data_IF_384155094828
#
_entry.id   IF_384155094828
#
_cell.length_a   1.000
_cell.length_b   1.000
_cell.length_c   1.000
_cell.angle_alpha   90.00
_cell.angle_beta   90.00
_cell.angle_gamma   90.00
#
_symmetry.space_group_name_H-M   'P 1'
#
loop_
_entity.id
_entity.type
_entity.pdbx_description
1 polymer ?
#
# COMPACT_ATOMS: atom_id res chain seq x y z
N UNK A 1 9.75 -44.61 33.14
CA UNK A 1 11.21 -45.47 33.19
C UNK A 1 12.00 -44.86 32.63
N UNK A 2 13.44 -44.35 32.53
CA UNK A 2 14.53 -44.26 31.55
C UNK A 2 14.27 -43.16 30.69
N UNK A 3 14.80 -42.46 31.30
CA UNK A 3 15.73 -41.45 30.60
C UNK A 3 16.91 -41.12 29.76
N UNK A 4 17.13 -41.09 28.35
CA UNK A 4 18.02 -40.62 28.03
C UNK A 4 18.68 -39.14 27.54
N UNK A 5 19.01 -38.49 28.32
CA UNK A 5 19.88 -37.63 28.37
C UNK A 5 21.25 -37.39 28.00
N UNK A 6 21.59 -36.81 26.61
CA UNK A 6 22.76 -36.89 25.85
C UNK A 6 23.66 -35.14 26.05
N UNK A 7 23.92 -34.62 27.35
CA UNK A 7 24.99 -33.56 27.53
C UNK A 7 26.19 -33.91 26.50
N UNK A 8 26.08 -32.55 26.38
CA UNK A 8 27.72 -32.24 25.46
C UNK A 8 27.93 -30.71 26.03
N UNK A 9 28.63 -30.94 27.04
CA UNK A 9 29.65 -29.62 27.52
C UNK A 9 30.85 -29.57 26.27
N UNK A 10 31.71 -27.98 26.69
CA UNK A 10 32.50 -27.84 25.50
C UNK A 10 34.01 -27.26 26.33
N UNK A 11 34.74 -27.93 25.52
CA UNK A 11 36.37 -27.63 25.78
C UNK A 11 37.42 -28.06 24.26
N UNK A 12 38.67 -27.15 23.94
CA UNK A 12 38.79 -25.58 24.35
C UNK A 12 40.20 -25.55 23.78
N UNK A 13 40.02 -24.30 23.32
CA UNK A 13 41.02 -23.80 22.79
C UNK A 13 42.42 -24.31 21.55
N UNK A 14 42.51 -23.74 20.35
CA UNK A 14 43.70 -22.92 19.77
C UNK A 14 43.59 -21.81 19.56
N UNK A 15 44.84 -20.68 20.20
CA UNK A 15 44.84 -19.36 19.62
C UNK A 15 45.27 -19.26 17.90
N UNK A 16 45.01 -18.29 17.38
CA UNK A 16 45.67 -17.47 16.22
C UNK A 16 45.29 -16.04 16.55
N UNK A 17 46.28 -15.46 17.44
CA UNK A 17 46.23 -13.69 17.07
C UNK A 17 46.90 -13.43 15.69
N UNK A 18 46.15 -12.35 15.34
CA UNK A 18 46.74 -11.54 14.08
C UNK A 18 46.12 -9.82 14.59
N UNK A 19 47.09 -9.42 14.57
CA UNK A 19 46.76 -8.12 15.28
C UNK A 19 47.48 -7.19 13.91
N UNK A 20 47.00 -6.21 13.04
CA UNK A 20 46.79 -5.27 12.35
C UNK A 20 45.86 -4.56 11.53
N UNK A 21 45.32 -3.50 11.26
CA UNK A 21 46.13 -1.94 11.76
C UNK A 21 45.00 -0.59 11.93
N UNK A 22 44.90 -0.06 12.14
CA UNK A 22 43.71 0.81 12.30
C UNK A 22 44.60 1.86 11.33
N UNK A 23 44.12 2.67 10.26
CA UNK A 23 43.95 4.09 9.89
C UNK A 23 43.91 4.47 8.55
N UNK A 24 43.43 5.24 7.98
CA UNK A 24 42.76 6.22 8.28
C UNK A 24 41.78 7.06 6.64
N UNK A 25 40.74 7.70 7.12
CA UNK A 25 39.86 8.02 6.04
C UNK A 25 41.12 9.25 4.95
N UNK A 26 40.00 8.81 3.90
CA UNK A 26 40.67 10.35 2.77
C UNK A 26 40.11 11.23 2.74
N UNK A 27 40.55 12.53 3.37
CA UNK A 27 40.30 14.02 3.45
C UNK A 27 39.93 14.19 1.47
N UNK A 28 38.53 14.45 1.49
CA UNK A 28 38.49 15.35 -0.29
C UNK A 28 38.20 17.37 0.08
N UNK A 29 39.25 17.63 0.32
CA UNK A 29 38.95 19.61 0.52
C UNK A 29 38.21 19.95 -0.67
N UNK A 30 37.49 20.69 -0.10
CA UNK A 30 36.81 21.92 -0.37
C UNK A 30 37.34 22.90 -2.04
N UNK A 31 36.56 22.64 -2.95
CA UNK A 31 36.73 23.86 -3.67
C UNK A 31 35.64 24.66 -3.22
N UNK A 32 36.07 26.37 -3.18
CA UNK A 32 35.16 27.26 -2.76
C UNK A 32 35.29 27.73 -4.17
N UNK A 33 33.10 28.13 -4.13
CA UNK A 33 33.00 29.31 -5.03
C UNK A 33 32.42 29.94 -4.87
N UNK A 34 33.29 31.28 -3.93
CA UNK A 34 32.52 32.40 -3.47
C UNK A 34 31.78 32.81 -4.36
N UNK A 35 30.55 33.57 -4.47
CA UNK A 35 30.03 34.75 -4.74
C UNK A 35 28.92 35.38 -3.98
N UNK A 36 29.82 36.64 -3.46
CA UNK A 36 28.77 37.41 -2.61
C UNK A 36 28.15 38.32 -3.33
N UNK A 37 26.69 38.80 -2.50
CA UNK A 37 26.46 39.88 -2.45
C UNK A 37 25.10 40.19 -3.34
N UNK A 38 24.33 41.55 -2.59
CA UNK A 38 22.97 41.35 -3.38
C UNK A 38 22.11 42.19 -4.60
N UNK A 39 20.96 42.01 -5.02
CA UNK A 39 20.46 42.25 -5.31
C UNK A 39 19.15 42.68 -4.98
N UNK A 40 18.96 43.59 -4.55
CA UNK A 40 16.90 43.99 -4.27
C UNK A 40 16.38 44.52 -5.62
N UNK A 41 15.05 44.18 -5.49
CA UNK A 41 14.24 44.69 -6.33
C UNK A 41 12.64 44.21 -5.42
N UNK A 42 11.61 45.10 -4.87
CA UNK A 42 10.43 45.30 -5.01
C UNK A 42 9.62 44.88 -4.32
N UNK A 43 9.47 44.88 -2.84
CA UNK A 43 7.63 44.42 -2.07
C UNK A 43 6.70 44.96 -3.27
N UNK A 44 5.95 43.91 -3.75
CA UNK A 44 4.51 44.12 -3.85
C UNK A 44 3.44 43.92 -2.72
N UNK A 45 2.59 45.32 -2.65
CA UNK A 45 1.73 45.26 -1.29
C UNK A 45 0.72 44.08 -1.20
N UNK A 46 0.09 43.76 -0.81
CA UNK A 46 -1.37 43.32 -0.27
C UNK A 46 -2.37 43.96 -0.23
N UNK A 47 -3.27 43.86 -1.08
CA UNK A 47 -4.58 44.53 -1.13
C UNK A 47 -5.27 43.69 -0.40
N UNK A 48 -5.53 43.99 1.02
CA UNK A 48 -6.70 43.52 1.85
C UNK A 48 -7.58 44.56 1.70
N UNK A 49 -8.87 44.49 1.17
CA UNK A 49 -10.04 44.99 1.11
C UNK A 49 -11.36 44.56 2.48
N UNK A 50 -10.79 45.54 3.46
CA UNK A 50 -11.85 45.40 4.47
C UNK A 50 -13.02 45.98 3.48
N UNK A 51 -14.34 44.88 4.20
CA UNK A 51 -15.49 45.61 4.22
C UNK A 51 -16.02 45.27 5.88
N UNK A 52 -16.49 46.28 6.60
CA UNK A 52 -17.50 46.85 7.92
C UNK A 52 -18.75 46.67 7.40
N UNK A 53 -20.02 46.26 8.05
CA UNK A 53 -20.68 46.64 8.35
C UNK A 53 -21.65 47.75 7.76
N UNK A 54 -23.05 47.24 7.57
CA UNK A 54 -24.04 47.99 7.01
C UNK A 54 -25.04 46.85 8.32
N UNK A 55 -25.44 47.44 9.38
CA UNK A 55 -26.38 47.96 10.49
C UNK A 55 -27.58 48.47 10.07
N UNK A 56 -29.03 47.66 10.24
CA UNK A 56 -30.02 48.07 9.60
C UNK A 56 -31.31 47.43 10.11
N UNK A 57 -31.38 47.97 11.25
CA UNK A 57 -32.93 48.07 12.06
C UNK A 57 -34.12 46.94 11.89
N UNK A 58 -34.99 46.35 12.83
CA UNK A 58 -35.90 45.73 12.79
C UNK A 58 -37.23 46.89 12.26
N UNK A 59 -38.01 45.81 11.33
CA UNK A 59 -39.88 46.35 11.60
C UNK A 59 -40.40 45.09 12.03
N UNK A 60 -41.21 44.69 12.75
CA UNK A 60 -42.00 43.94 13.51
C UNK A 60 -43.93 43.39 12.33
N UNK A 61 -44.03 42.56 11.83
CA UNK A 61 -45.67 42.48 11.67
C UNK A 61 -45.90 41.26 12.31
N UNK A 62 -46.81 40.82 12.94
CA UNK A 62 -48.16 40.12 13.64
C UNK A 62 -48.17 38.55 13.00
N UNK A 63 -48.30 37.68 14.02
CA UNK A 63 -49.11 36.29 14.04
C UNK A 63 -50.32 36.13 12.85
N UNK A 64 -50.26 34.89 12.05
CA UNK A 64 -51.01 33.52 13.04
C UNK A 64 -51.58 32.93 11.72
N UNK A 65 -52.65 31.24 12.40
CA UNK A 65 -52.02 30.14 11.70
C UNK A 65 -52.18 29.23 10.98
N UNK A 66 -52.27 27.93 11.02
CA UNK A 66 -52.28 26.84 10.22
C UNK A 66 -51.36 26.46 8.96
N UNK A 67 -50.36 25.95 9.48
CA UNK A 67 -50.96 24.34 8.54
C UNK A 67 -49.78 23.00 8.83
N UNK A 68 -50.10 21.94 9.26
CA UNK A 68 -49.84 20.72 10.01
C UNK A 68 -48.14 20.37 8.95
N UNK A 69 -47.38 19.91 9.77
CA UNK A 69 -46.22 19.48 9.34
C UNK A 69 -46.53 18.37 8.32
N UNK A 70 -45.28 17.71 7.79
CA UNK A 70 -44.93 15.96 7.88
C UNK A 70 -43.81 16.08 8.23
N UNK A 71 -43.45 15.55 9.61
CA UNK A 71 -42.06 15.52 9.78
C UNK A 71 -41.53 14.28 8.30
N UNK A 72 -40.71 15.16 7.83
CA UNK A 72 -39.48 14.41 6.89
C UNK A 72 -37.93 14.22 7.86
N UNK A 73 -37.68 12.99 7.62
CA UNK A 73 -36.44 12.20 8.11
C UNK A 73 -35.35 12.90 7.78
N UNK A 74 -34.48 13.83 8.86
CA UNK A 74 -33.59 14.66 8.82
C UNK A 74 -32.23 13.65 8.36
N UNK A 75 -32.26 12.96 7.38
CA UNK A 75 -30.85 12.10 6.88
C UNK A 75 -30.46 12.26 5.78
N UNK A 76 -30.91 13.39 5.35
CA UNK A 76 -30.32 13.50 3.86
C UNK A 76 -29.60 14.13 2.95
N UNK A 77 -29.21 14.93 4.54
CA UNK A 77 -28.86 16.85 4.08
C UNK A 77 -27.14 16.45 4.07
N UNK A 78 -26.57 15.41 4.95
CA UNK A 78 -24.87 15.16 4.77
C UNK A 78 -24.26 14.45 4.05
N UNK A 79 -25.30 13.34 3.05
CA UNK A 79 -24.07 12.52 1.65
C UNK A 79 -23.75 13.59 0.98
N UNK A 80 -24.83 15.04 0.94
CA UNK A 80 -24.55 15.55 -0.31
C UNK A 80 -23.48 16.43 0.01
N UNK A 81 -22.92 16.29 0.77
CA UNK A 81 -21.70 17.29 1.51
C UNK A 81 -20.79 17.09 0.71
N UNK A 82 -19.90 15.29 0.98
CA UNK A 82 -18.55 14.70 0.92
C UNK A 82 -18.79 14.67 -0.64
N UNK A 83 -20.33 14.13 -1.71
CA UNK A 83 -20.20 14.10 -2.75
C UNK A 83 -19.76 15.00 -3.66
N UNK A 84 -20.30 16.83 -3.01
CA UNK A 84 -20.30 17.72 -3.92
C UNK A 84 -18.40 18.26 -3.79
N UNK A 85 -17.63 17.29 -2.37
CA UNK A 85 -16.69 18.40 -2.49
C UNK A 85 -15.39 17.13 -3.39
N UNK A 86 -16.01 16.20 -3.28
CA UNK A 86 -15.10 15.44 -4.66
C UNK A 86 -15.57 15.30 -5.63
N UNK A 87 -16.55 15.96 -5.97
CA UNK A 87 -16.97 16.41 -7.41
C UNK A 87 -15.81 17.88 -8.11
N UNK A 88 -16.15 18.88 -6.89
CA UNK A 88 -14.92 20.19 -7.09
C UNK A 88 -13.77 19.52 -7.42
N UNK A 89 -12.88 18.81 -6.00
CA UNK A 89 -11.64 18.30 -6.56
C UNK A 89 -11.45 17.81 -7.88
N UNK A 90 -12.33 16.57 -8.09
CA UNK A 90 -12.14 16.15 -9.58
C UNK A 90 -12.20 17.14 -10.72
N UNK A 91 -13.11 18.36 -10.79
CA UNK A 91 -13.24 18.53 -11.71
C UNK A 91 -11.72 19.91 -11.81
N UNK A 92 -11.25 19.86 -10.80
CA UNK A 92 -10.34 20.90 -10.49
C UNK A 92 -8.73 20.27 -10.81
N UNK A 93 -8.79 18.71 -10.37
CA UNK A 93 -7.43 17.94 -10.96
C UNK A 93 -7.74 17.63 -12.60
N UNK A 94 -8.97 17.53 -13.13
CA UNK A 94 -9.52 17.50 -14.62
C UNK A 94 -9.03 18.79 -15.65
N UNK A 95 -9.45 19.95 -14.93
CA UNK A 95 -8.84 21.02 -15.81
C UNK A 95 -7.75 21.52 -16.14
N UNK A 96 -6.44 20.46 -14.79
CA UNK A 96 -5.38 20.35 -15.49
C UNK A 96 -4.80 19.19 -15.94
N UNK A 97 -4.44 19.58 -17.43
CA UNK A 97 -3.96 18.21 -18.52
C UNK A 97 -2.66 18.40 -18.07
N UNK A 98 -1.62 19.12 -17.66
CA UNK A 98 0.00 18.67 -17.73
C UNK A 98 0.10 18.24 -16.15
N UNK A 99 0.42 17.21 -15.87
CA UNK A 99 1.04 16.13 -15.12
C UNK A 99 1.63 17.08 -13.73
N UNK A 100 2.37 18.48 -14.60
CA UNK A 100 3.44 18.99 -13.41
C UNK A 100 2.11 19.87 -12.86
N UNK A 101 1.14 20.24 -13.87
CA UNK A 101 0.12 21.50 -12.78
C UNK A 101 -0.76 20.94 -11.60
N UNK A 102 -0.79 19.43 -12.25
CA UNK A 102 -1.57 18.53 -11.00
C UNK A 102 -0.52 18.64 -9.49
N UNK A 103 0.86 18.27 -10.30
CA UNK A 103 1.85 17.86 -8.93
C UNK A 103 1.77 19.39 -7.75
N UNK A 104 2.12 20.52 -8.72
CA UNK A 104 1.87 22.02 -8.11
C UNK A 104 0.69 21.94 -7.20
N UNK A 105 -0.49 21.67 -7.84
CA UNK A 105 -1.79 21.93 -7.24
C UNK A 105 -1.82 21.33 -5.96
N UNK A 106 -1.12 19.73 -5.90
CA UNK A 106 -1.12 19.15 -4.79
C UNK A 106 -0.13 19.83 -3.79
N UNK A 107 0.77 20.43 -4.23
CA UNK A 107 2.05 21.09 -3.74
C UNK A 107 1.23 22.00 -2.75
N UNK A 108 0.49 22.83 -3.02
CA UNK A 108 -0.33 23.79 -2.68
C UNK A 108 -1.37 23.18 -1.80
N UNK A 109 -2.03 22.11 -1.84
CA UNK A 109 -2.91 21.62 -0.98
C UNK A 109 -1.86 21.27 0.43
N UNK A 110 -0.78 20.82 0.69
CA UNK A 110 0.22 20.70 1.06
C UNK A 110 0.31 21.50 2.39
N UNK A 111 0.56 23.15 1.83
CA UNK A 111 0.46 24.39 2.56
C UNK A 111 -1.06 24.56 3.46
N UNK A 112 -2.08 23.83 3.19
CA UNK A 112 -3.56 23.99 3.62
C UNK A 112 -3.42 23.08 4.77
N UNK A 113 -2.96 21.99 4.38
CA UNK A 113 -2.93 20.98 5.83
C UNK A 113 -2.78 21.66 7.35
N UNK A 114 -3.73 21.21 7.42
CA UNK A 114 -3.34 21.91 9.70
C UNK A 114 -2.75 21.21 9.96
N UNK A 115 -1.61 21.40 11.03
CA UNK A 115 -0.49 20.75 11.68
C UNK A 115 -0.89 19.94 12.22
N UNK A 116 -0.46 18.94 12.50
CA UNK A 116 -1.07 17.36 13.61
C UNK A 116 -0.16 17.63 14.70
N UNK A 117 -1.15 17.20 15.41
CA UNK A 117 -0.15 17.47 16.81
C UNK A 117 0.68 16.66 17.20
N UNK A 118 1.99 17.06 17.77
CA UNK A 118 3.42 16.28 17.72
C UNK A 118 2.88 15.16 18.86
N UNK A 119 2.03 14.62 19.68
CA UNK A 119 1.59 13.74 20.37
C UNK A 119 1.06 12.75 19.82
N UNK A 120 0.21 13.11 18.68
CA UNK A 120 -0.44 11.62 17.63
C UNK A 120 0.93 11.62 16.79
N UNK A 121 1.91 12.26 16.70
CA UNK A 121 3.35 11.10 15.86
C UNK A 121 3.98 10.43 16.07
N UNK A 122 3.37 9.26 16.29
CA UNK A 122 3.49 8.12 16.83
C UNK A 122 3.60 6.85 16.62
N UNK A 123 4.39 5.58 16.51
CA UNK A 123 4.45 4.60 15.33
C UNK A 123 3.15 4.07 15.06
N UNK A 124 2.02 4.12 16.29
CA UNK A 124 0.65 3.70 16.39
C UNK A 124 -0.22 4.08 15.03
N UNK A 125 0.46 5.35 14.80
CA UNK A 125 -0.54 6.02 13.87
C UNK A 125 0.09 6.18 12.67
N UNK A 126 1.08 5.71 12.40
CA UNK A 126 1.60 5.58 11.11
C UNK A 126 0.91 4.59 9.96
N UNK A 127 0.59 5.28 8.67
CA UNK A 127 0.35 4.62 7.84
C UNK A 127 1.24 3.73 6.67
N UNK A 128 1.21 2.33 6.43
CA UNK A 128 1.82 1.39 5.86
C UNK A 128 1.34 1.55 4.59
N UNK A 129 2.76 1.25 3.60
CA UNK A 129 2.69 1.06 2.45
C UNK A 129 3.44 2.38 1.38
N UNK A 130 3.14 3.43 2.27
CA UNK A 130 3.50 4.87 1.59
C UNK A 130 4.93 4.64 1.61
N UNK A 131 5.86 5.47 0.44
CA UNK A 131 6.82 5.57 -0.01
C UNK A 131 7.16 6.46 1.19
N UNK A 132 6.57 7.55 1.29
CA UNK A 132 7.30 8.77 2.57
C UNK A 132 6.64 7.79 3.77
N UNK A 133 7.15 8.28 4.92
CA UNK A 133 6.63 8.18 5.90
C UNK A 133 5.12 9.20 6.46
N UNK A 134 4.18 8.45 6.83
CA UNK A 134 3.11 9.07 6.74
C UNK A 134 2.23 8.89 8.36
N UNK A 135 1.67 9.71 8.80
CA UNK A 135 1.20 9.86 10.13
C UNK A 135 -0.12 9.77 9.86
N UNK A 136 -1.26 9.54 10.75
CA UNK A 136 -2.66 9.35 10.46
C UNK A 136 -3.34 9.53 11.82
N UNK A 137 -3.86 10.62 12.40
CA UNK A 137 -4.70 10.74 13.84
C UNK A 137 -6.35 10.58 13.47
N UNK A 138 -6.84 10.15 13.74
CA UNK A 138 -8.94 10.00 14.24
C UNK A 138 -9.22 10.09 15.01
N UNK A 139 -10.63 11.13 15.34
CA UNK A 139 -11.54 11.43 16.55
C UNK A 139 -13.07 11.11 15.46
N UNK A 140 -13.48 10.50 16.62
CA UNK A 140 -14.99 10.61 16.77
C UNK A 140 -15.65 11.61 17.45
N UNK A 141 -15.85 12.98 16.71
CA UNK A 141 -16.61 13.76 17.52
C UNK A 141 -18.00 14.28 18.06
N UNK A 142 -18.54 14.58 19.09
CA UNK A 142 -19.77 14.42 20.22
C UNK A 142 -20.61 14.58 19.07
N UNK A 143 -20.56 14.87 17.81
CA UNK A 143 -21.58 15.60 16.95
C UNK A 143 -22.05 14.49 15.92
N UNK A 144 -20.93 13.41 16.03
CA UNK A 144 -21.55 11.91 15.60
C UNK A 144 -20.31 12.22 14.22
N UNK A 145 -19.53 13.49 14.20
CA UNK A 145 -18.54 12.96 12.98
C UNK A 145 -17.37 13.04 13.33
N UNK A 146 -16.45 12.73 12.12
CA UNK A 146 -15.24 12.17 11.92
C UNK A 146 -14.26 13.87 11.94
N UNK A 147 -13.49 13.39 12.26
CA UNK A 147 -12.24 14.55 12.35
C UNK A 147 -10.69 13.88 12.22
N UNK A 148 -9.98 14.69 11.46
CA UNK A 148 -8.66 13.74 10.84
C UNK A 148 -7.99 15.07 10.77
N UNK A 149 -6.26 14.04 11.72
CA UNK A 149 -4.78 14.50 11.21
C UNK A 149 -4.04 14.05 10.53
N UNK A 150 -3.28 15.31 9.93
CA UNK A 150 -2.31 14.12 9.22
C UNK A 150 -0.71 14.77 8.91
N UNK A 151 -0.11 14.34 9.03
CA UNK A 151 1.62 14.66 8.70
C UNK A 151 2.21 13.67 7.70
N UNK A 152 3.12 14.26 7.63
CA UNK A 152 4.67 13.21 6.20
C UNK A 152 5.62 14.34 5.94
N UNK A 153 6.19 13.02 6.00
CA UNK A 153 8.06 13.60 5.47
C UNK A 153 8.00 14.23 4.10
N UNK A 154 7.20 14.02 3.27
CA UNK A 154 7.22 14.37 1.52
C UNK A 154 6.03 15.28 1.33
N UNK A 155 5.94 16.68 1.17
CA UNK A 155 5.38 17.45 0.62
C UNK A 155 4.24 16.94 -0.20
N UNK A 156 4.45 16.42 -0.93
CA UNK A 156 3.60 15.54 -2.11
C UNK A 156 2.58 14.78 -1.26
N UNK A 157 3.03 13.71 -0.45
CA UNK A 157 2.21 13.11 0.70
C UNK A 157 1.26 13.95 1.39
N UNK A 158 1.58 14.92 1.74
CA UNK A 158 0.76 15.93 2.49
C UNK A 158 -0.32 16.68 2.16
N UNK A 159 0.19 16.90 0.51
CA UNK A 159 -0.67 17.62 -0.24
C UNK A 159 -2.08 16.38 -0.51
N UNK A 160 -1.65 15.26 -0.64
CA UNK A 160 -2.56 14.25 -0.77
C UNK A 160 -4.12 14.14 0.38
N UNK A 161 -3.26 13.75 1.80
CA UNK A 161 -3.56 13.76 3.12
C UNK A 161 -4.48 15.20 3.14
N UNK A 162 -4.08 16.00 2.48
CA UNK A 162 -5.08 17.47 2.64
C UNK A 162 -6.08 17.41 1.95
N UNK A 163 -5.86 17.21 0.91
CA UNK A 163 -7.04 16.59 -0.13
C UNK A 163 -8.26 15.60 0.33
N UNK A 164 -7.82 14.34 0.94
CA UNK A 164 -8.60 13.62 1.66
C UNK A 164 -9.42 14.12 3.13
N UNK A 165 -8.48 14.87 4.13
CA UNK A 165 -9.25 15.25 4.93
C UNK A 165 -9.90 16.62 4.78
N UNK A 166 -9.93 17.47 3.07
CA UNK A 166 -11.09 18.12 2.59
C UNK A 166 -12.14 17.56 2.93
N UNK A 167 -12.24 16.50 2.44
CA UNK A 167 -13.12 15.29 1.95
C UNK A 167 -14.26 14.88 2.32
N UNK A 168 -13.17 14.20 3.61
CA UNK A 168 -13.69 13.11 4.92
C UNK A 168 -13.76 14.12 6.09
N UNK A 169 -13.26 15.17 6.29
CA UNK A 169 -13.19 16.01 7.63
C UNK A 169 -15.07 16.41 7.61
N UNK A 170 -15.66 16.43 8.60
CA UNK A 170 -16.90 16.69 8.99
C UNK A 170 -17.71 15.76 8.57
N UNK A 171 -17.62 14.90 7.77
CA UNK A 171 -18.56 13.52 7.72
C UNK A 171 -19.05 12.43 8.14
N UNK A 172 -20.02 11.89 8.37
CA UNK A 172 -20.29 10.49 8.88
C UNK A 172 -19.41 9.71 8.73
N UNK A 173 -19.31 8.53 9.40
CA UNK A 173 -18.45 7.25 9.45
C UNK A 173 -19.07 6.34 8.51
N UNK A 174 -20.28 6.27 8.18
CA UNK A 174 -20.89 6.25 7.05
C UNK A 174 -20.22 6.16 5.42
N UNK A 175 -20.18 7.47 5.59
CA UNK A 175 -19.58 8.30 4.45
C UNK A 175 -18.01 7.70 4.37
N UNK A 176 -17.43 8.01 5.55
CA UNK A 176 -16.20 7.53 4.71
C UNK A 176 -15.61 6.15 4.58
N UNK A 177 -16.73 5.48 5.14
CA UNK A 177 -16.94 3.82 4.50
C UNK A 177 -17.39 3.59 2.76
N UNK A 178 -18.40 4.66 2.86
CA UNK A 178 -18.76 4.61 1.45
C UNK A 178 -17.99 5.25 0.06
N UNK A 179 -16.76 6.01 0.79
CA UNK A 179 -16.09 6.10 -0.51
C UNK A 179 -14.92 5.07 -0.96
N UNK A 180 -14.71 5.05 -2.64
CA UNK A 180 -13.81 3.64 -2.65
C UNK A 180 -13.01 4.33 -3.26
N UNK A 181 -12.17 3.25 -3.55
CA UNK A 181 -10.72 3.88 -4.24
C UNK A 181 -10.47 4.22 -5.42
N UNK A 182 -12.01 3.60 -6.28
CA UNK A 182 -12.04 3.67 -7.71
C UNK A 182 -12.48 5.50 -8.04
N UNK A 183 -12.79 5.94 -7.12
CA UNK A 183 -13.89 7.88 -6.98
C UNK A 183 -12.17 8.41 -7.20
N UNK A 184 -11.14 7.94 -6.53
CA UNK A 184 -9.78 8.64 -6.27
C UNK A 184 -9.09 8.44 -7.85
N UNK A 185 -8.86 7.57 -8.47
CA UNK A 185 -8.35 7.52 -9.64
C UNK A 185 -8.18 8.82 -10.84
N UNK A 186 -9.38 9.83 -10.48
CA UNK A 186 -8.96 11.20 -11.21
C UNK A 186 -8.03 11.83 -10.91
N UNK A 187 -7.62 11.98 -9.09
CA UNK A 187 -7.27 12.71 -8.47
C UNK A 187 -5.59 12.33 -8.49
N UNK A 188 -5.39 11.39 -9.30
CA UNK A 188 -3.94 11.60 -9.27
C UNK A 188 -3.10 12.03 -10.46
N UNK A 189 -1.91 12.28 -9.96
CA UNK A 189 -0.91 13.11 -10.57
C UNK A 189 0.20 12.68 -11.80
N UNK A 190 -0.31 11.77 -11.68
CA UNK A 190 0.58 11.36 -13.61
C UNK A 190 1.95 11.28 -13.41
N UNK A 191 2.91 12.04 -12.49
CA UNK A 191 4.19 12.54 -13.19
C UNK A 191 5.10 11.29 -13.07
N UNK A 192 5.08 10.85 -12.02
CA UNK A 192 6.26 9.64 -11.15
C UNK A 192 5.86 8.09 -11.43
N UNK A 193 6.05 7.82 -12.18
CA UNK A 193 6.58 6.34 -12.61
C UNK A 193 5.45 5.14 -13.05
N UNK A 194 4.83 5.20 -14.69
CA UNK A 194 3.99 4.51 -14.78
C UNK A 194 2.47 4.37 -14.05
N UNK A 195 1.83 3.48 -14.82
CA UNK A 195 0.64 3.39 -14.32
C UNK A 195 0.32 2.43 -12.90
N UNK A 196 1.95 2.24 -12.12
CA UNK A 196 1.78 1.42 -11.02
C UNK A 196 3.03 1.84 -9.79
N UNK A 197 3.75 2.99 -9.89
CA UNK A 197 5.25 2.20 -9.12
C UNK A 197 5.09 3.10 -8.02
N UNK A 198 4.05 4.52 -7.97
CA UNK A 198 3.11 5.27 -6.67
C UNK A 198 1.88 5.11 -6.08
N UNK A 199 1.41 3.73 -6.72
CA UNK A 199 0.05 3.21 -6.73
C UNK A 199 -0.39 3.30 -5.12
N UNK A 200 -1.05 4.52 -4.30
CA UNK A 200 -1.70 4.34 -3.58
C UNK A 200 -1.23 5.10 -2.31
N UNK A 201 -0.72 6.40 -2.19
CA UNK A 201 -0.65 7.02 -0.94
C UNK A 201 -1.86 7.44 -1.03
N UNK A 202 -2.82 8.24 -1.71
CA UNK A 202 -4.00 8.17 -1.98
C UNK A 202 -4.86 7.25 -1.03
N UNK A 203 -5.18 5.29 -1.50
CA UNK A 203 -5.16 4.49 -1.46
C UNK A 203 -4.77 4.06 0.32
N UNK A 204 -3.74 4.28 0.72
CA UNK A 204 -3.01 3.30 1.91
C UNK A 204 -3.77 4.55 2.80
N UNK A 205 -3.78 5.92 3.10
CA UNK A 205 -4.36 6.81 3.67
C UNK A 205 -5.56 6.87 3.85
N UNK A 206 -6.95 6.59 2.48
CA UNK A 206 -8.17 6.11 2.99
C UNK A 206 -8.38 4.84 3.35
N UNK A 207 -7.92 4.01 3.25
CA UNK A 207 -7.81 2.66 3.46
C UNK A 207 -7.47 2.85 5.57
N UNK A 208 -6.12 3.59 5.70
CA UNK A 208 -6.16 3.79 7.16
C UNK A 208 -7.43 4.98 7.75
N UNK A 209 -7.46 5.77 6.95
CA UNK A 209 -8.56 6.33 7.78
C UNK A 209 -10.19 5.99 7.56
N UNK A 210 -10.28 4.92 6.49
CA UNK A 210 -11.28 3.79 6.97
C UNK A 210 -11.37 2.78 8.19
N UNK A 211 -10.14 2.14 8.13
CA UNK A 211 -9.60 1.47 9.00
C UNK A 211 -10.56 2.16 11.19
N UNK A 212 -9.42 3.64 10.87
CA UNK A 212 -9.40 4.04 12.15
C UNK A 212 -10.38 4.13 12.14
N UNK A 213 -11.83 4.72 11.25
CA UNK A 213 -13.32 5.05 11.20
C UNK A 213 -13.91 3.72 11.69
N UNK A 214 -13.55 2.54 11.53
CA UNK A 214 -14.54 1.33 12.01
C UNK A 214 -14.22 1.31 13.54
N UNK A 215 -12.69 1.46 13.79
CA UNK A 215 -12.49 1.13 15.32
C UNK A 215 -13.33 2.46 16.29
N UNK A 216 -13.20 3.59 15.95
CA UNK A 216 -14.24 4.49 17.08
C UNK A 216 -15.16 4.48 16.48
N UNK A 217 -16.05 4.04 15.27
CA UNK A 217 -17.81 3.37 15.88
C UNK A 217 -18.07 2.29 16.32
N UNK A 218 -17.03 0.96 16.51
CA UNK A 218 -17.05 -0.15 17.19
C UNK A 218 -17.09 0.59 18.98
N UNK A 219 -15.98 1.09 19.41
CA UNK A 219 -15.82 1.72 20.51
C UNK A 219 -17.15 2.63 21.40
N UNK A 220 -17.55 3.37 20.10
CA UNK A 220 -18.74 4.16 20.66
C UNK A 220 -19.98 3.54 20.90
N UNK A 221 -20.28 2.38 19.83
CA UNK A 221 -21.21 1.36 20.23
C UNK A 221 -21.16 0.50 21.00
N UNK A 222 -19.75 0.87 22.18
CA UNK A 222 -19.17 -0.41 23.15
C UNK A 222 -19.67 -2.00 22.83
N UNK A 223 -19.05 -2.19 21.45
CA UNK A 223 -18.74 -3.52 20.46
C UNK A 223 -17.00 -3.40 21.21
N UNK A 224 -16.16 -4.70 21.47
CA UNK A 224 -15.16 -4.58 21.85
C UNK A 224 -14.38 -4.66 20.41
N UNK A 225 -13.61 -3.89 19.71
CA UNK A 225 -12.65 -3.64 18.72
C UNK A 225 -12.60 -4.76 18.25
N UNK A 226 -13.56 -4.89 17.22
CA UNK A 226 -13.18 -6.15 16.51
C UNK A 226 -11.92 -6.25 15.97
N UNK A 227 -10.56 -6.61 16.78
CA UNK A 227 -9.60 -7.32 16.49
C UNK A 227 -9.77 -7.69 14.84
N UNK A 228 -9.83 -7.55 13.71
CA UNK A 228 -9.51 -7.75 12.92
C UNK A 228 -8.66 -9.60 12.79
N UNK A 229 -8.51 -10.14 13.03
CA UNK A 229 -7.75 -11.55 13.29
C UNK A 229 -6.96 -11.80 12.42
N UNK A 230 -5.71 -11.75 12.40
CA UNK A 230 -4.50 -12.00 11.86
C UNK A 230 -4.94 -12.54 10.50
N UNK A 231 -4.94 -12.48 9.50
CA UNK A 231 -5.21 -13.02 8.20
C UNK A 231 -4.49 -14.51 8.37
N UNK A 232 -5.28 -15.81 8.50
CA UNK A 232 -4.91 -17.01 8.54
C UNK A 232 -5.59 -18.26 7.68
N UNK A 233 -4.62 -18.71 7.20
CA UNK A 233 -5.40 -19.51 6.78
C UNK A 233 -5.39 -20.76 7.86
N UNK A 234 -6.30 -21.39 8.37
CA UNK A 234 -6.66 -22.55 9.24
C UNK A 234 -6.90 -23.84 8.43
N UNK A 235 -6.03 -24.82 8.60
CA UNK A 235 -5.96 -25.98 8.55
C UNK A 235 -7.03 -26.85 9.32
N UNK A 236 -7.91 -27.45 9.24
CA UNK A 236 -8.73 -28.06 10.27
C UNK A 236 -8.78 -29.70 9.14
N UNK A 237 -9.58 -30.74 10.08
CA UNK A 237 -9.64 -32.39 9.69
C UNK A 237 -10.32 -31.96 8.09
N UNK A 238 -11.49 -31.17 7.92
CA UNK A 238 -12.38 -30.69 6.91
C UNK A 238 -11.56 -30.59 6.00
N UNK A 239 -11.11 -29.09 6.24
CA UNK A 239 -10.60 -28.29 4.72
C UNK A 239 -9.97 -27.58 5.16
N UNK A 240 -9.66 -26.11 4.44
CA UNK A 240 -9.03 -25.10 4.60
C UNK A 240 -9.83 -24.15 4.83
N UNK A 241 -10.11 -23.21 6.10
CA UNK A 241 -10.28 -21.98 6.33
C UNK A 241 -9.85 -20.68 5.85
N UNK A 242 -10.15 -19.97 4.99
CA UNK A 242 -9.27 -18.41 5.01
C UNK A 242 -10.10 -17.60 6.44
N UNK A 243 -9.48 -17.08 7.30
CA UNK A 243 -9.99 -16.07 7.89
C UNK A 243 -9.23 -14.79 7.37
N UNK A 244 -10.14 -13.63 7.41
CA UNK A 244 -9.49 -12.39 6.96
C UNK A 244 -9.36 -12.05 5.54
N UNK A 245 -9.33 -10.89 5.20
CA UNK A 245 -9.73 -10.76 3.17
C UNK A 245 -8.58 -11.56 2.46
N UNK A 246 -7.17 -10.70 3.28
CA UNK A 246 -6.18 -11.48 2.53
C UNK A 246 -5.77 -12.62 2.71
N UNK A 247 -6.16 -13.26 3.87
CA UNK A 247 -6.01 -14.73 3.44
C UNK A 247 -7.10 -15.21 2.79
N UNK A 248 -8.61 -14.90 2.62
CA UNK A 248 -9.00 -15.10 1.33
C UNK A 248 -9.35 -15.06 0.07
N UNK A 249 -8.66 -14.06 -0.04
CA UNK A 249 -8.05 -13.83 -1.43
C UNK A 249 -6.62 -15.03 -1.56
N UNK A 250 -5.98 -15.16 -0.69
CA UNK A 250 -4.77 -16.19 -1.13
C UNK A 250 -5.64 -17.40 -1.37
N UNK A 251 -6.64 -17.74 -0.49
CA UNK A 251 -7.26 -18.52 -0.74
C UNK A 251 -7.85 -19.15 -2.12
N UNK A 252 -7.92 -18.83 -2.84
CA UNK A 252 -8.26 -18.72 -4.35
C UNK A 252 -7.07 -19.11 -5.45
N UNK A 253 -6.23 -18.90 -4.85
CA UNK A 253 -4.85 -19.51 -5.75
C UNK A 253 -5.11 -21.34 -5.10
N UNK A 254 -4.97 -21.54 -3.47
CA UNK A 254 -4.74 -22.52 -3.50
C UNK A 254 -5.88 -23.95 -4.41
N UNK A 255 -6.57 -23.31 -5.13
CA UNK A 255 -7.29 -24.01 -5.91
C UNK A 255 -7.98 -23.43 -7.38
N UNK A 256 -7.05 -23.23 -8.51
CA UNK A 256 -6.58 -22.22 -9.16
C UNK A 256 -7.80 -23.58 -10.48
N UNK A 257 -8.17 -22.40 -11.12
CA UNK A 257 -9.46 -23.12 -12.30
C UNK A 257 -8.84 -24.19 -13.26
N UNK A 258 -9.44 -25.05 -13.24
CA UNK A 258 -9.08 -26.36 -13.54
C UNK A 258 -8.77 -26.26 -15.35
N UNK A 259 -9.66 -25.51 -15.82
CA UNK A 259 -9.14 -25.51 -17.27
C UNK A 259 -7.79 -24.47 -18.22
N UNK A 260 -7.60 -23.59 -16.65
CA UNK A 260 -6.64 -22.87 -17.22
C UNK A 260 -5.13 -23.65 -16.93
N UNK A 261 -5.24 -24.66 -15.72
CA UNK A 261 -4.24 -25.46 -15.67
C UNK A 261 -4.09 -26.98 -16.64
N UNK A 262 -5.37 -27.27 -17.27
CA UNK A 262 -4.95 -28.04 -18.75
C UNK A 262 -4.98 -27.70 -19.55
N UNK A 263 -4.55 -26.46 -19.61
CA UNK A 263 -4.69 -25.53 -21.08
C UNK A 263 -3.13 -25.51 -21.13
N UNK A 264 -2.52 -25.25 -19.54
CA UNK A 264 -1.50 -24.90 -19.57
C UNK A 264 -0.24 -26.26 -19.44
N UNK A 265 -0.66 -27.13 -19.19
CA UNK A 265 -0.03 -28.64 -19.23
C UNK A 265 0.08 -29.40 -20.75
N UNK A 266 -1.38 -28.84 -21.18
CA UNK A 266 -0.92 -29.21 -22.91
C UNK A 266 -0.01 -28.35 -23.76
N UNK A 267 0.12 -27.26 -23.44
CA UNK A 267 1.47 -26.49 -24.17
C UNK A 267 2.77 -27.31 -22.92
N UNK A 268 2.85 -27.81 -21.99
CA UNK A 268 4.21 -28.17 -21.93
C UNK A 268 4.72 -29.60 -22.11
N UNK A 269 3.23 -30.50 -22.53
CA UNK A 269 3.24 -31.49 -22.93
C UNK A 269 3.64 -31.63 -24.62
N UNK A 270 2.94 -30.86 -25.46
CA UNK A 270 2.92 -30.95 -26.67
C UNK A 270 4.45 -30.59 -27.03
N UNK A 271 4.87 -29.69 -26.56
CA UNK A 271 6.70 -28.93 -26.36
C UNK A 271 8.01 -29.26 -25.51
N UNK A 272 7.35 -30.42 -24.64
CA UNK A 272 8.13 -31.04 -23.78
C UNK A 272 9.30 -30.43 -23.05
N UNK A 273 8.21 -29.03 -22.30
CA UNK A 273 8.72 -28.28 -21.33
C UNK A 273 9.09 -28.74 -19.99
N UNK A 274 9.96 -28.07 -19.66
CA UNK A 274 10.59 -28.45 -18.35
C UNK A 274 10.58 -27.31 -17.61
N UNK A 275 10.21 -27.32 -16.25
CA UNK A 275 9.44 -26.24 -15.58
C UNK A 275 10.55 -25.95 -14.12
N UNK A 276 11.47 -25.15 -14.03
CA UNK A 276 12.46 -25.05 -12.86
C UNK A 276 12.16 -23.41 -12.16
N UNK A 277 11.57 -24.12 -10.49
CA UNK A 277 10.86 -22.38 -10.41
C UNK A 277 11.14 -22.33 -8.87
N UNK A 278 11.43 -21.21 -8.85
CA UNK A 278 12.07 -20.56 -7.15
C UNK A 278 10.57 -20.57 -6.30
N UNK A 279 10.55 -20.56 -5.45
CA UNK A 279 9.75 -20.98 -4.14
C UNK A 279 8.72 -19.33 -3.91
N UNK A 280 9.80 -18.61 -3.93
CA UNK A 280 9.57 -17.02 -3.61
C UNK A 280 9.25 -16.23 -5.41
N UNK A 281 7.70 -16.64 -5.28
CA UNK A 281 6.59 -15.87 -6.81
C UNK A 281 5.81 -15.71 -5.94
N UNK A 282 4.64 -15.16 -6.68
CA UNK A 282 3.11 -14.84 -6.94
C UNK A 282 2.38 -15.84 -6.57
N UNK A 283 1.51 -16.37 -5.83
CA UNK A 283 0.94 -17.29 -5.20
C UNK A 283 -0.02 -17.87 -6.27
N UNK A 284 -0.24 -17.07 -6.91
CA UNK A 284 -1.32 -17.70 -7.48
C UNK A 284 -0.64 -18.31 -9.13
N UNK A 285 0.36 -17.78 -9.43
CA UNK A 285 1.75 -19.02 -10.17
C UNK A 285 2.13 -20.18 -9.42
N UNK A 286 2.33 -20.41 -8.12
CA UNK A 286 2.27 -21.18 -7.21
C UNK A 286 1.54 -22.17 -7.62
N UNK A 287 0.32 -22.08 -7.39
CA UNK A 287 -0.88 -22.55 -6.78
C UNK A 287 -1.54 -23.41 -8.68
N UNK A 288 -1.03 -22.68 -9.53
CA UNK A 288 -1.03 -22.76 -11.12
C UNK A 288 0.00 -24.10 -11.08
N UNK A 289 0.90 -23.67 -10.84
CA UNK A 289 2.16 -24.72 -11.44
C UNK A 289 2.32 -26.27 -10.48
N UNK A 290 1.74 -26.00 -9.27
CA UNK A 290 1.12 -26.82 -7.95
C UNK A 290 0.38 -27.77 -8.58
N UNK A 291 -0.60 -27.29 -8.96
CA UNK A 291 -1.47 -27.82 -9.76
C UNK A 291 -1.55 -28.91 -11.20
N UNK A 292 -0.88 -28.12 -11.60
CA UNK A 292 -0.73 -29.22 -13.10
C UNK A 292 1.11 -29.40 -12.83
N UNK A 293 1.90 -30.17 -11.75
CA UNK A 293 2.65 -30.92 -11.16
C UNK A 293 1.88 -32.19 -11.31
N UNK A 294 0.67 -32.30 -11.09
CA UNK A 294 -0.01 -33.50 -10.80
C UNK A 294 -0.48 -34.34 -12.34
N UNK A 295 -0.10 -33.74 -13.35
CA UNK A 295 -0.57 -33.57 -14.53
C UNK A 295 0.69 -33.88 -15.80
N UNK A 296 1.81 -33.01 -15.20
CA UNK A 296 3.16 -33.21 -16.15
C UNK A 296 4.04 -32.88 -14.74
N UNK A 297 5.06 -34.13 -14.39
CA UNK A 297 6.12 -34.26 -13.50
C UNK A 297 7.04 -33.59 -13.84
N UNK A 298 7.17 -32.91 -14.66
CA UNK A 298 8.46 -31.97 -15.00
C UNK A 298 8.21 -30.55 -14.57
N UNK A 299 7.83 -30.76 -13.15
CA UNK A 299 7.97 -28.82 -13.03
C UNK A 299 8.19 -29.48 -11.38
N UNK A 300 9.26 -28.26 -11.10
CA UNK A 300 9.54 -28.52 -10.07
C UNK A 300 9.72 -27.04 -9.22
N UNK A 301 9.25 -26.82 -7.94
CA UNK A 301 8.96 -25.39 -6.99
C UNK A 301 10.14 -25.82 -5.85
N UNK A 302 11.34 -25.18 -6.10
CA UNK A 302 11.87 -25.13 -5.18
C UNK A 302 13.04 -24.17 -4.21
N UNK A 303 13.77 -23.88 -3.31
CA UNK A 303 14.95 -23.39 -3.66
C UNK A 303 15.99 -23.22 -4.33
N UNK A 304 17.12 -22.00 -5.15
CA UNK A 304 17.48 -21.84 -5.70
C UNK A 304 19.07 -22.89 -6.17
N UNK A 305 18.93 -23.28 -5.02
CA UNK A 305 20.05 -24.05 -4.60
C UNK A 305 20.04 -25.47 -5.49
N UNK A 306 19.01 -26.13 -5.12
CA UNK A 306 18.87 -27.30 -5.92
C UNK A 306 17.44 -27.73 -7.25
N UNK A 307 17.47 -26.05 -7.99
CA UNK A 307 16.88 -25.52 -8.95
C UNK A 307 17.98 -26.24 -10.68
N UNK A 308 18.63 -26.09 -10.43
CA UNK A 308 19.85 -26.93 -11.91
C UNK A 308 19.91 -28.21 -11.65
N UNK A 309 20.11 -28.82 -10.41
CA UNK A 309 19.71 -30.66 -10.76
C UNK A 309 18.57 -31.13 -11.10
N UNK A 310 17.06 -30.44 -10.60
CA UNK A 310 16.07 -30.64 -10.64
C UNK A 310 15.91 -30.64 -12.82
N UNK A 311 16.24 -28.85 -12.93
CA UNK A 311 16.81 -28.82 -14.53
C UNK A 311 17.25 -30.04 -15.31
N UNK A 312 18.26 -30.71 -14.63
CA UNK A 312 19.40 -31.60 -15.46
C UNK A 312 18.43 -33.27 -15.13
N UNK A 313 18.04 -33.27 -14.39
CA UNK A 313 16.90 -34.54 -14.34
C UNK A 313 16.14 -34.46 -14.88
N UNK A 314 15.58 -32.91 -15.26
CA UNK A 314 14.19 -32.96 -16.42
C UNK A 314 14.59 -33.48 -18.09
N UNK A 315 15.81 -32.48 -18.43
CA UNK A 315 16.38 -32.55 -19.41
C UNK A 315 17.06 -34.21 -19.60
N UNK A 316 17.23 -34.90 -19.16
CA UNK A 316 17.66 -36.40 -18.85
C UNK A 316 16.54 -37.19 -18.96
N UNK A 317 15.31 -36.70 -18.79
CA UNK A 317 13.63 -37.41 -18.78
C UNK A 317 13.35 -37.23 -19.98
N UNK A 318 13.82 -36.32 -21.03
CA UNK A 318 13.36 -35.78 -22.47
C UNK A 318 13.03 -34.90 -22.47
N UNK A 319 12.94 -33.78 -21.71
CA UNK A 319 12.50 -32.41 -22.04
C UNK A 319 13.37 -31.46 -22.77
N UNK A 320 12.84 -30.98 -23.71
CA UNK A 320 13.48 -30.42 -24.89
C UNK A 320 13.75 -28.97 -24.80
N UNK A 321 13.38 -28.53 -23.73
CA UNK A 321 12.83 -26.85 -23.33
C UNK A 321 13.22 -27.01 -21.92
N UNK A 322 14.02 -25.85 -21.28
CA UNK A 322 13.79 -25.74 -19.64
C UNK A 322 13.30 -24.76 -19.33
N UNK A 323 12.61 -24.11 -19.11
CA UNK A 323 12.06 -22.77 -18.78
C UNK A 323 12.08 -22.91 -17.20
N UNK A 324 13.13 -21.51 -16.40
CA UNK A 324 13.66 -21.07 -15.26
C UNK A 324 12.81 -20.24 -14.98
N UNK A 325 12.11 -20.08 -13.99
CA UNK A 325 10.93 -18.76 -13.37
C UNK A 325 11.72 -18.65 -12.40
N UNK A 326 12.71 -17.29 -12.33
CA UNK A 326 13.64 -16.68 -11.30
C UNK A 326 13.75 -15.59 -11.72
N UNK A 327 15.15 -15.04 -11.24
CA UNK A 327 16.08 -13.87 -10.83
C UNK A 327 16.88 -14.20 -11.92
N UNK A 328 17.33 -13.22 -13.25
CA UNK A 328 18.84 -13.86 -14.06
C UNK A 328 19.91 -14.66 -13.65
N UNK A 329 20.34 -14.37 -12.19
CA UNK A 329 21.35 -15.21 -11.67
C UNK A 329 20.90 -16.68 -11.43
N UNK A 330 19.93 -16.85 -11.66
CA UNK A 330 19.35 -18.29 -11.48
C UNK A 330 19.29 -19.40 -12.84
N UNK A 331 18.25 -18.38 -13.69
CA UNK A 331 18.60 -19.06 -14.76
C UNK A 331 19.77 -19.30 -15.61
N UNK A 332 20.78 -18.18 -15.22
CA UNK A 332 22.44 -17.87 -15.50
C UNK A 332 23.24 -19.52 -14.55
N UNK A 333 23.21 -19.55 -13.71
CA UNK A 333 23.13 -21.18 -13.19
C UNK A 333 22.62 -21.86 -13.60
N UNK A 334 21.50 -22.50 -13.85
CA UNK A 334 21.11 -23.28 -14.04
C UNK A 334 21.37 -23.80 -15.49
N UNK A 335 21.36 -22.54 -16.25
CA UNK A 335 22.21 -22.77 -18.04
C UNK A 335 23.63 -23.34 -17.82
N UNK A 336 24.13 -22.87 -16.82
CA UNK A 336 25.94 -23.03 -16.38
C UNK A 336 25.85 -24.57 -16.24
N UNK A 337 24.90 -25.36 -15.66
CA UNK A 337 25.01 -26.45 -14.45
C UNK A 337 24.03 -27.37 -15.78
N UNK A 338 23.71 -26.95 -17.09
CA UNK A 338 22.98 -28.12 -17.97
C UNK A 338 23.95 -28.22 -18.86
N UNK A 339 25.01 -26.84 -19.01
CA UNK A 339 26.27 -27.14 -20.32
C UNK A 339 27.02 -27.93 -19.80
N UNK A 340 27.43 -27.99 -18.46
CA UNK A 340 27.89 -28.53 -17.52
C UNK A 340 27.65 -30.38 -17.76
N UNK A 341 26.41 -30.49 -17.35
CA UNK A 341 26.34 -32.27 -17.95
C UNK A 341 25.77 -32.19 -19.17
N UNK A 342 26.09 -31.57 -20.36
CA UNK A 342 26.10 -31.72 -21.54
C UNK A 342 24.71 -31.98 -21.83
N UNK A 343 23.99 -30.59 -21.65
CA UNK A 343 22.75 -30.50 -22.18
C UNK A 343 22.81 -28.53 -22.62
N UNK A 344 23.84 -28.39 -23.93
CA UNK A 344 23.90 -27.13 -24.33
C UNK A 344 23.18 -26.88 -25.32
N UNK A 345 22.38 -27.35 -25.93
CA UNK A 345 21.99 -27.13 -26.97
C UNK A 345 20.23 -26.64 -26.66
#
# INVERSE_FOLDING_TARGET
>A
MASLALSVTPTSTSSSSCVLSRNPTPNFKTTHLNFASPRRIHAINPLLRSFHSLQSSSQHLIASPFSTSPAVTSSSSSSQTTELVLQRLVKEFKSLTEPVDRLKWVLRYATLLPPMPDSSRTESNRVMGCTARVWLDAELGQDGKMRFWADSDSDVSKGMCSCLIQLLDSAAPEQVMELKTEDLVELNVGLLGGERSRVNTWHNVLVSMQKKTRRLVAEKEGKAPTFEPFPSLLLTSDGIEAKGSFAEAQAKYLFPEESRVQELVKVLKEKKIGVSAHFYMDPEVQGVLTAAQKHWPHIYISDSLIMADAAVKMAKAGCQYITVLGVDFMSENVRAILDQAGFGE
#
